data_IF_258072380017
#
_entry.id   IF_258072380017
#
_cell.length_a   1.000
_cell.length_b   1.000
_cell.length_c   1.000
_cell.angle_alpha   90.00
_cell.angle_beta   90.00
_cell.angle_gamma   90.00
#
_symmetry.space_group_name_H-M   'P 1'
#
loop_
_entity.id
_entity.type
_entity.pdbx_description
1 polymer ?
#
# COMPACT_ATOMS: atom_id res chain seq x y z
N UNK A 1 32.82 -17.91 -30.54
CA UNK A 1 33.09 -16.42 -30.14
C UNK A 1 34.26 -15.82 -30.86
N UNK A 2 34.57 -14.77 -31.81
CA UNK A 2 35.62 -14.08 -32.15
C UNK A 2 35.92 -13.01 -31.28
N UNK A 3 37.09 -13.03 -30.41
CA UNK A 3 37.84 -12.16 -29.71
C UNK A 3 38.10 -10.83 -29.96
N UNK A 4 37.32 -9.72 -29.12
CA UNK A 4 37.86 -8.16 -30.05
C UNK A 4 39.19 -8.13 -29.87
N UNK A 5 39.27 -6.94 -30.41
CA UNK A 5 40.75 -6.34 -30.43
C UNK A 5 41.31 -5.86 -29.50
N UNK A 6 40.28 -5.82 -28.36
CA UNK A 6 41.05 -5.80 -27.18
C UNK A 6 41.72 -7.16 -26.34
N UNK A 7 40.43 -7.96 -26.69
CA UNK A 7 41.08 -9.26 -25.57
C UNK A 7 42.16 -9.77 -26.29
N UNK A 8 42.46 -9.51 -27.77
CA UNK A 8 43.08 -9.82 -28.14
C UNK A 8 44.92 -9.87 -27.81
N UNK A 9 44.77 -8.51 -27.05
CA UNK A 9 46.04 -8.19 -26.55
C UNK A 9 46.66 -8.82 -25.35
N UNK A 10 45.54 -9.49 -24.58
CA UNK A 10 45.98 -10.02 -23.33
C UNK A 10 44.60 -11.09 -23.01
N UNK A 11 44.84 -12.51 -23.30
CA UNK A 11 43.77 -13.73 -23.08
C UNK A 11 43.98 -13.91 -21.77
N UNK A 12 42.82 -13.89 -20.72
CA UNK A 12 42.40 -14.46 -19.29
C UNK A 12 41.99 -15.84 -19.60
N UNK A 13 42.99 -17.18 -18.77
CA UNK A 13 42.12 -18.11 -18.70
C UNK A 13 41.31 -18.21 -18.12
N UNK A 14 40.41 -18.91 -18.33
CA UNK A 14 38.97 -18.91 -17.59
C UNK A 14 38.74 -20.67 -16.95
N UNK A 15 38.68 -21.13 -16.02
CA UNK A 15 38.34 -22.36 -15.73
C UNK A 15 37.13 -22.81 -15.43
N UNK A 16 36.24 -21.88 -15.63
CA UNK A 16 34.87 -21.93 -15.17
C UNK A 16 34.46 -23.20 -16.17
N UNK A 17 33.54 -24.21 -15.61
CA UNK A 17 33.12 -25.71 -16.22
C UNK A 17 31.74 -25.62 -16.99
N UNK A 18 30.95 -24.42 -16.91
CA UNK A 18 29.95 -23.91 -16.47
C UNK A 18 30.26 -23.04 -17.43
N UNK A 19 28.77 -22.86 -18.64
CA UNK A 19 28.72 -21.90 -19.57
C UNK A 19 28.12 -20.68 -18.98
N UNK A 20 28.25 -19.76 -19.54
CA UNK A 20 26.95 -18.48 -18.80
C UNK A 20 26.24 -18.29 -19.84
N UNK A 21 25.16 -18.40 -19.16
CA UNK A 21 23.48 -18.94 -19.70
C UNK A 21 22.87 -16.96 -19.71
N UNK A 22 24.03 -16.39 -19.48
CA UNK A 22 23.25 -14.96 -19.16
C UNK A 22 24.33 -14.34 -18.81
N UNK A 23 24.19 -12.99 -19.96
CA UNK A 23 25.50 -12.42 -19.85
C UNK A 23 25.16 -11.17 -18.64
N UNK A 24 26.14 -10.46 -18.05
CA UNK A 24 26.40 -9.48 -16.76
C UNK A 24 25.41 -8.58 -17.31
N UNK A 25 24.06 -8.26 -16.87
CA UNK A 25 23.39 -7.20 -16.65
C UNK A 25 24.37 -5.33 -16.49
N UNK A 26 23.64 -4.73 -17.19
CA UNK A 26 24.75 -3.21 -16.91
C UNK A 26 24.11 -2.94 -15.52
N UNK A 27 25.60 -2.55 -14.83
CA UNK A 27 24.97 -2.87 -13.38
C UNK A 27 24.59 -1.29 -12.47
N UNK A 28 24.77 -0.30 -13.59
CA UNK A 28 23.81 1.32 -13.08
C UNK A 28 22.90 0.83 -13.46
N UNK A 29 21.76 -0.01 -14.07
CA UNK A 29 20.72 0.12 -14.85
C UNK A 29 19.88 0.45 -14.05
N UNK A 30 19.87 -0.33 -12.74
CA UNK A 30 19.00 0.17 -11.54
C UNK A 30 18.68 1.78 -11.52
N UNK A 31 19.93 2.64 -10.79
CA UNK A 31 19.89 3.93 -10.91
C UNK A 31 19.20 4.55 -12.16
N UNK A 32 19.60 4.35 -13.06
CA UNK A 32 20.01 4.75 -14.38
C UNK A 32 18.14 5.00 -15.09
N UNK A 33 17.68 4.03 -14.78
CA UNK A 33 15.89 3.36 -15.17
C UNK A 33 15.38 3.81 -14.16
N UNK A 34 15.59 4.10 -13.07
CA UNK A 34 14.76 4.83 -11.98
C UNK A 34 14.43 6.05 -12.42
N UNK A 35 15.75 6.65 -12.73
CA UNK A 35 15.44 8.39 -12.89
C UNK A 35 15.17 8.79 -14.11
N UNK A 36 14.88 7.79 -14.92
CA UNK A 36 14.69 7.99 -16.42
C UNK A 36 12.98 7.56 -16.32
N UNK A 37 12.73 6.86 -15.52
CA UNK A 37 11.35 6.56 -15.34
C UNK A 37 10.85 7.73 -14.36
N UNK A 38 11.50 8.34 -13.69
CA UNK A 38 10.70 9.96 -12.73
C UNK A 38 10.90 10.92 -13.87
N UNK A 39 11.81 11.13 -14.73
CA UNK A 39 11.75 12.34 -15.73
C UNK A 39 11.02 11.85 -16.73
N UNK A 40 11.02 10.77 -17.40
CA UNK A 40 10.08 10.76 -18.65
C UNK A 40 10.95 11.91 -19.70
N UNK A 41 11.91 12.23 -19.31
CA UNK A 41 12.13 13.36 -20.51
C UNK A 41 12.66 12.68 -22.21
N UNK A 42 12.19 11.60 -22.41
CA UNK A 42 12.59 10.66 -23.96
C UNK A 42 10.80 10.91 -24.40
N UNK A 43 10.14 10.87 -23.61
CA UNK A 43 9.01 11.29 -24.27
C UNK A 43 8.17 11.83 -24.71
N UNK A 44 7.28 11.75 -25.43
CA UNK A 44 6.14 12.97 -25.91
C UNK A 44 5.41 13.40 -25.06
N UNK A 45 4.75 14.49 -24.39
CA UNK A 45 3.88 14.93 -23.00
C UNK A 45 2.90 13.51 -23.50
N UNK A 46 1.92 13.11 -24.52
CA UNK A 46 0.90 12.65 -24.33
C UNK A 46 1.24 10.86 -24.45
N UNK A 47 2.73 10.60 -24.19
CA UNK A 47 3.13 9.09 -24.64
C UNK A 47 3.73 9.17 -23.11
N UNK A 48 3.63 9.57 -22.33
CA UNK A 48 3.99 10.03 -20.79
C UNK A 48 2.93 8.85 -19.84
N UNK A 49 3.36 8.00 -19.33
CA UNK A 49 2.82 6.92 -18.37
C UNK A 49 2.31 7.76 -17.17
N UNK A 50 1.58 7.01 -16.19
CA UNK A 50 0.96 7.43 -14.83
C UNK A 50 2.12 7.28 -13.89
N UNK A 51 3.40 7.61 -14.02
CA UNK A 51 4.33 7.25 -12.73
C UNK A 51 5.75 8.70 -12.90
N UNK A 52 6.58 8.91 -12.48
CA UNK A 52 7.05 10.19 -11.97
C UNK A 52 6.82 11.61 -11.71
N UNK A 53 7.17 12.58 -12.50
CA UNK A 53 6.79 13.54 -12.53
C UNK A 53 5.24 13.93 -12.84
N UNK A 54 5.08 13.51 -13.96
CA UNK A 54 3.81 13.36 -14.39
C UNK A 54 2.74 12.80 -13.56
N UNK A 55 2.70 11.71 -12.84
CA UNK A 55 1.56 11.14 -12.04
C UNK A 55 1.74 12.09 -10.91
N UNK A 56 2.80 12.69 -10.21
CA UNK A 56 2.87 13.84 -9.44
C UNK A 56 2.05 14.81 -9.93
N UNK A 57 2.04 15.32 -10.57
CA UNK A 57 1.14 16.39 -11.40
C UNK A 57 -0.54 16.12 -11.16
N UNK A 58 -0.29 14.96 -11.72
CA UNK A 58 -1.70 14.73 -12.06
C UNK A 58 -2.84 14.26 -10.62
N UNK A 59 -2.01 13.87 -9.60
CA UNK A 59 -2.06 13.50 -8.84
C UNK A 59 -2.80 14.81 -7.99
N UNK A 60 -2.39 16.17 -8.32
CA UNK A 60 -2.83 17.35 -7.51
C UNK A 60 -3.35 18.18 -8.15
N UNK A 61 -3.34 18.26 -9.48
CA UNK A 61 -4.42 18.52 -10.41
C UNK A 61 -5.30 18.04 -10.86
N UNK A 62 -6.78 18.54 -11.32
CA UNK A 62 -6.85 19.93 -11.20
C UNK A 62 -7.44 20.36 -9.89
N UNK A 63 -6.77 21.77 -9.21
CA UNK A 63 -6.83 22.38 -7.83
C UNK A 63 -8.24 23.03 -8.78
N UNK A 64 -9.14 22.74 -7.63
CA UNK A 64 -10.03 23.74 -7.87
C UNK A 64 -10.08 24.71 -6.46
N UNK A 65 -10.84 25.76 -7.12
CA UNK A 65 -11.01 27.50 -5.88
C UNK A 65 -12.17 26.64 -5.18
N UNK A 66 -12.18 27.06 -4.08
CA UNK A 66 -13.35 26.94 -2.62
C UNK A 66 -14.93 27.21 -3.32
N UNK A 67 -14.77 28.02 -4.25
CA UNK A 67 -16.12 28.21 -4.51
C UNK A 67 -16.78 28.08 -6.01
N UNK A 68 -15.50 26.89 -6.34
CA UNK A 68 -15.87 26.22 -7.90
C UNK A 68 -15.68 27.73 -9.01
N UNK A 69 -15.32 28.43 -8.90
CA UNK A 69 -15.94 29.46 -10.21
C UNK A 69 -14.13 29.26 -10.75
N UNK A 70 -12.81 28.69 -10.28
CA UNK A 70 -11.66 28.53 -11.63
C UNK A 70 -11.26 27.09 -10.78
N UNK A 71 -10.58 26.62 -12.05
CA UNK A 71 -9.90 25.82 -11.90
C UNK A 71 -8.60 26.14 -12.45
N UNK A 72 -7.27 25.84 -11.98
CA UNK A 72 -5.94 25.05 -12.93
C UNK A 72 -5.86 23.59 -12.97
N UNK A 73 -5.78 23.20 -14.34
CA UNK A 73 -5.20 22.04 -14.54
C UNK A 73 -3.74 21.98 -15.18
N UNK A 74 -3.14 20.97 -14.97
CA UNK A 74 -1.92 19.93 -15.39
C UNK A 74 -1.81 19.98 -16.77
N UNK A 75 -1.16 20.42 -17.81
CA UNK A 75 -1.84 19.95 -19.39
C UNK A 75 -0.48 19.32 -19.44
N UNK A 76 1.07 19.56 -19.28
CA UNK A 76 2.20 18.94 -19.65
C UNK A 76 3.52 19.50 -18.86
N UNK A 77 4.50 19.00 -19.07
CA UNK A 77 6.13 19.64 -18.37
C UNK A 77 6.84 19.61 -19.63
N UNK A 78 8.28 20.54 -19.35
CA UNK A 78 8.85 20.59 -20.32
C UNK A 78 10.26 20.71 -19.07
N UNK A 79 11.81 20.10 -19.47
CA UNK A 79 12.78 20.23 -18.45
C UNK A 79 13.06 20.99 -20.07
N UNK A 80 13.94 21.96 -19.44
CA UNK A 80 14.76 22.64 -20.24
C UNK A 80 16.53 22.56 -20.26
N UNK A 81 17.30 23.20 -20.91
CA UNK A 81 18.29 23.04 -20.83
C UNK A 81 19.36 22.98 -20.06
N UNK A 82 20.31 22.09 -19.34
CA UNK A 82 21.11 22.83 -17.95
C UNK A 82 21.88 23.86 -18.49
N UNK A 83 22.44 25.01 -17.77
CA UNK A 83 22.77 26.39 -17.98
C UNK A 83 24.65 26.03 -18.37
N UNK A 84 24.46 24.91 -17.18
CA UNK A 84 26.33 24.01 -17.72
C UNK A 84 26.33 23.00 -18.16
N UNK A 85 27.58 22.74 -18.62
CA UNK A 85 27.61 21.36 -18.40
C UNK A 85 28.17 20.09 -16.84
N UNK A 86 28.18 19.45 -17.00
CA UNK A 86 28.79 18.46 -15.79
C UNK A 86 30.37 19.11 -15.04
N UNK A 87 31.07 19.44 -16.19
CA UNK A 87 32.75 19.57 -15.63
C UNK A 87 32.68 20.91 -15.46
N UNK A 88 31.80 21.68 -15.84
CA UNK A 88 31.95 23.44 -15.17
C UNK A 88 30.95 23.53 -14.43
N UNK A 89 29.42 22.54 -13.90
CA UNK A 89 29.34 22.65 -12.39
C UNK A 89 30.16 21.99 -11.49
N UNK A 90 31.08 21.03 -11.47
CA UNK A 90 32.48 20.78 -10.77
C UNK A 90 33.01 21.96 -10.36
N UNK A 91 33.68 22.50 -11.15
CA UNK A 91 34.68 23.58 -11.11
C UNK A 91 34.10 24.72 -10.96
N UNK A 92 33.26 25.29 -11.05
CA UNK A 92 32.25 26.24 -10.12
C UNK A 92 31.47 25.97 -9.05
N UNK A 93 31.38 25.03 -8.07
CA UNK A 93 30.80 24.35 -7.03
C UNK A 93 29.50 24.81 -7.23
N UNK A 94 28.71 24.66 -8.57
CA UNK A 94 27.21 24.82 -8.50
C UNK A 94 26.94 23.67 -8.91
N UNK A 95 25.38 22.83 -8.70
CA UNK A 95 24.77 22.09 -8.85
C UNK A 95 24.34 21.78 -10.75
N UNK A 96 24.53 20.80 -10.89
CA UNK A 96 23.92 20.25 -12.51
C UNK A 96 22.25 19.89 -12.56
N UNK A 97 21.82 20.89 -13.29
CA UNK A 97 20.33 20.61 -12.62
C UNK A 97 19.43 21.45 -14.44
N UNK A 98 18.66 21.42 -14.58
CA UNK A 98 17.35 21.80 -15.53
C UNK A 98 16.54 22.32 -15.36
N UNK A 99 16.27 23.99 -15.92
CA UNK A 99 15.01 24.25 -15.28
C UNK A 99 13.47 23.40 -15.53
N UNK A 100 12.63 23.35 -14.66
CA UNK A 100 11.37 22.45 -14.89
C UNK A 100 10.44 24.08 -15.09
N UNK A 101 9.94 23.74 -16.09
CA UNK A 101 8.69 24.30 -16.31
C UNK A 101 7.39 23.67 -16.65
N UNK A 102 6.41 23.85 -16.37
CA UNK A 102 5.39 23.15 -16.23
C UNK A 102 4.06 24.30 -17.22
N UNK A 103 3.41 23.77 -18.53
CA UNK A 103 1.99 24.39 -18.85
C UNK A 103 0.84 24.04 -18.26
N UNK A 104 0.22 25.21 -17.43
CA UNK A 104 -0.65 25.20 -16.87
C UNK A 104 -1.90 25.60 -17.51
N UNK A 105 -3.16 25.38 -17.28
CA UNK A 105 -4.54 26.05 -18.11
C UNK A 105 -5.37 26.58 -16.63
N UNK A 106 -5.50 27.88 -16.40
CA UNK A 106 -6.63 28.30 -15.65
C UNK A 106 -7.70 28.46 -16.53
N UNK A 107 -8.48 27.87 -16.18
CA UNK A 107 -10.14 27.61 -16.47
C UNK A 107 -11.01 28.54 -15.15
N UNK A 108 -11.49 29.77 -15.84
CA UNK A 108 -12.83 30.34 -15.33
C UNK A 108 -13.61 30.03 -15.44
N UNK A 109 -14.89 29.93 -14.52
CA UNK A 109 -16.17 29.45 -14.78
C UNK A 109 -16.85 30.56 -14.54
N UNK A 110 -17.98 30.64 -15.75
CA UNK A 110 -19.29 31.70 -15.56
C UNK A 110 -20.19 31.34 -14.11
N UNK A 111 -20.32 32.45 -13.24
CA UNK A 111 -20.90 32.55 -12.11
C UNK A 111 -22.67 32.58 -12.24
N UNK A 112 -22.55 33.36 -13.27
CA UNK A 112 -23.93 33.62 -13.79
C UNK A 112 -24.41 32.37 -14.25
N UNK A 113 -24.25 31.18 -14.77
CA UNK A 113 -24.85 29.93 -15.15
C UNK A 113 -25.38 28.92 -14.52
N UNK A 114 -26.71 28.10 -14.52
CA UNK A 114 -27.12 27.23 -13.95
C UNK A 114 -26.26 26.75 -13.14
N UNK A 115 -26.30 26.42 -11.85
CA UNK A 115 -25.64 25.80 -10.77
C UNK A 115 -25.04 24.11 -11.43
N UNK A 116 -25.76 23.74 -12.06
CA UNK A 116 -25.58 22.16 -12.96
C UNK A 116 -24.97 22.05 -14.01
N UNK A 117 -24.23 23.55 -14.59
CA UNK A 117 -23.76 23.81 -15.89
C UNK A 117 -22.46 24.37 -15.51
N UNK A 118 -21.13 23.86 -15.51
CA UNK A 118 -20.07 24.67 -15.80
C UNK A 118 -19.93 25.29 -16.69
N UNK A 119 -20.10 26.79 -17.72
CA UNK A 119 -19.74 26.99 -18.36
C UNK A 119 -18.32 27.99 -18.02
N UNK A 120 -17.79 27.79 -19.24
CA UNK A 120 -16.38 28.11 -19.09
C UNK A 120 -16.51 29.47 -20.13
N UNK A 121 -16.24 30.52 -18.89
CA UNK A 121 -15.98 32.01 -19.19
C UNK A 121 -14.59 32.38 -20.07
N UNK A 122 -13.81 31.89 -19.25
CA UNK A 122 -12.14 31.83 -19.96
C UNK A 122 -11.23 30.86 -19.63
N UNK A 123 -9.93 30.80 -20.25
CA UNK A 123 -9.22 29.78 -20.37
C UNK A 123 -7.86 30.62 -20.98
N UNK A 124 -6.85 30.59 -19.82
CA UNK A 124 -5.70 31.45 -20.12
C UNK A 124 -4.86 29.96 -20.01
N UNK A 125 -3.96 29.61 -21.02
CA UNK A 125 -2.40 28.81 -20.56
C UNK A 125 -1.21 29.90 -20.12
N UNK A 126 -0.81 28.93 -19.50
CA UNK A 126 0.56 29.80 -19.34
C UNK A 126 1.65 28.99 -18.92
N UNK A 127 2.74 28.90 -19.27
CA UNK A 127 3.69 27.98 -18.49
C UNK A 127 4.87 28.92 -18.07
N UNK A 128 4.62 28.40 -16.78
CA UNK A 128 5.08 28.48 -15.35
C UNK A 128 6.32 27.85 -15.36
N UNK A 129 7.66 28.88 -14.43
CA UNK A 129 8.92 28.17 -13.97
C UNK A 129 8.73 27.21 -12.26
N UNK A 130 9.06 25.85 -12.04
CA UNK A 130 9.05 25.19 -10.95
C UNK A 130 10.02 25.04 -10.30
N UNK A 131 11.04 25.91 -10.42
CA UNK A 131 12.49 25.32 -9.88
C UNK A 131 13.37 24.87 -10.67
N UNK A 132 14.50 24.12 -10.05
CA UNK A 132 15.60 23.75 -11.22
C UNK A 132 15.48 22.04 -10.45
N UNK A 133 15.65 21.02 -11.66
CA UNK A 133 15.85 19.56 -10.94
C UNK A 133 16.95 19.20 -11.71
N UNK A 134 17.86 19.09 -10.12
CA UNK A 134 19.26 17.96 -10.57
C UNK A 134 19.38 17.03 -11.42
N UNK A 135 19.81 16.91 -12.44
CA UNK A 135 20.25 15.95 -13.40
C UNK A 135 20.83 14.85 -13.38
N UNK A 136 20.76 13.77 -13.44
CA UNK A 136 21.74 12.47 -13.18
C UNK A 136 22.93 12.60 -14.30
N UNK A 137 24.39 12.40 -14.40
CA UNK A 137 25.29 11.92 -15.05
C UNK A 137 25.27 10.79 -15.82
N UNK A 138 26.25 10.79 -17.05
CA UNK A 138 25.85 8.76 -17.56
C UNK A 138 26.21 8.10 -16.69
N UNK A 139 27.18 8.55 -15.77
CA UNK A 139 27.43 7.39 -14.56
C UNK A 139 26.15 7.00 -13.38
N UNK A 140 25.23 7.66 -13.38
CA UNK A 140 24.82 7.41 -12.24
C UNK A 140 24.36 8.19 -10.77
N UNK A 141 25.31 9.17 -11.33
CA UNK A 141 26.04 10.26 -10.35
C UNK A 141 25.02 11.58 -10.43
N UNK A 142 24.86 12.65 -9.60
CA UNK A 142 24.43 13.96 -9.57
C UNK A 142 25.65 14.68 -9.00
N UNK A 143 25.70 15.58 -9.44
CA UNK A 143 26.50 17.01 -9.43
C UNK A 143 26.11 17.50 -8.17
N UNK A 144 26.08 18.03 -7.05
CA UNK A 144 25.56 18.85 -6.02
C UNK A 144 26.12 20.25 -5.25
N UNK A 145 25.94 21.15 -5.23
CA UNK A 145 27.54 22.02 -5.36
C UNK A 145 28.94 21.90 -5.24
N UNK A 146 29.14 21.26 -6.79
CA UNK A 146 30.26 21.16 -7.30
C UNK A 146 30.99 19.44 -6.91
N UNK A 147 30.01 18.72 -6.39
CA UNK A 147 30.41 17.44 -5.64
C UNK A 147 30.03 16.68 -6.06
N UNK A 148 30.61 15.42 -7.06
CA UNK A 148 29.61 14.35 -7.08
C UNK A 148 28.89 13.25 -6.35
N UNK A 149 28.04 13.14 -6.05
CA UNK A 149 26.54 12.23 -4.81
C UNK A 149 25.85 11.24 -5.93
N UNK A 150 25.71 10.29 -4.69
CA UNK A 150 25.21 8.80 -5.62
C UNK A 150 23.68 8.63 -4.83
N UNK A 151 22.57 8.31 -5.23
CA UNK A 151 21.87 7.99 -4.27
C UNK A 151 21.89 6.79 -3.62
N UNK A 152 21.82 6.05 -2.57
CA UNK A 152 21.50 4.95 -2.37
C UNK A 152 20.06 3.96 -2.19
N UNK A 153 19.59 3.47 -3.08
CA UNK A 153 18.53 2.45 -3.14
C UNK A 153 17.60 2.24 -1.61
N UNK A 154 16.98 2.29 -1.12
CA UNK A 154 16.02 2.28 -0.07
C UNK A 154 15.47 0.90 0.21
N UNK A 155 15.57 0.16 1.03
CA UNK A 155 14.83 -0.80 1.39
C UNK A 155 14.23 -0.55 2.48
N UNK A 156 12.41 -0.61 2.20
CA UNK A 156 11.51 -0.29 3.27
C UNK A 156 10.40 -1.46 3.26
N UNK A 157 9.56 -1.80 4.19
CA UNK A 157 8.42 -2.74 4.44
C UNK A 157 7.53 -2.28 2.99
N UNK A 158 7.22 -2.82 2.46
CA UNK A 158 5.99 -2.72 1.17
C UNK A 158 4.52 -2.03 1.87
N UNK A 159 3.67 -1.35 0.97
CA UNK A 159 2.56 -1.36 1.64
C UNK A 159 1.61 -2.51 1.47
N UNK A 160 0.58 -2.53 2.52
CA UNK A 160 0.01 -3.75 2.55
C UNK A 160 -0.89 -3.96 3.99
N UNK A 161 -0.75 -5.11 4.83
CA UNK A 161 -1.30 -5.74 5.58
C UNK A 161 -0.35 -6.61 5.88
N UNK A 162 0.19 -6.79 7.21
CA UNK A 162 1.14 -7.95 7.95
C UNK A 162 0.83 -7.80 9.45
N UNK A 163 0.57 -9.70 9.19
CA UNK A 163 0.47 -10.31 10.48
C UNK A 163 1.58 -10.93 11.19
N UNK A 164 1.84 -10.30 12.32
CA UNK A 164 2.67 -10.90 13.16
C UNK A 164 2.44 -11.25 15.03
N UNK A 165 3.40 -11.74 15.43
CA UNK A 165 3.12 -12.18 17.11
C UNK A 165 4.23 -12.18 17.44
N UNK A 166 3.78 -12.16 19.07
CA UNK A 166 4.61 -11.75 19.60
C UNK A 166 5.52 -12.54 20.58
N UNK A 167 6.01 -14.15 19.92
CA UNK A 167 6.10 -15.14 20.34
C UNK A 167 6.51 -15.58 21.83
N UNK A 168 5.26 -14.66 22.31
CA UNK A 168 5.54 -14.54 23.77
C UNK A 168 5.90 -14.40 24.60
N UNK A 169 6.82 -13.38 23.91
CA UNK A 169 8.04 -12.59 25.09
C UNK A 169 7.07 -11.48 25.57
N UNK A 170 5.92 -10.83 25.65
CA UNK A 170 5.16 -9.83 25.81
C UNK A 170 4.81 -10.26 27.29
N UNK A 171 3.91 -11.18 27.37
CA UNK A 171 3.26 -11.67 28.42
C UNK A 171 3.85 -12.62 29.06
N UNK A 172 3.45 -12.58 30.36
CA UNK A 172 4.69 -13.82 31.10
C UNK A 172 3.73 -15.62 31.34
N UNK A 173 2.96 -15.17 30.88
CA UNK A 173 2.09 -16.88 30.79
C UNK A 173 2.67 -17.24 29.79
N UNK A 174 3.02 -16.72 28.43
CA UNK A 174 3.97 -17.38 27.35
C UNK A 174 2.87 -17.15 26.00
N UNK A 175 1.85 -16.83 26.47
CA UNK A 175 0.89 -16.83 24.99
C UNK A 175 1.13 -15.87 24.28
N UNK A 176 0.73 -16.50 23.33
CA UNK A 176 0.91 -15.87 21.79
C UNK A 176 -0.25 -14.62 21.51
N UNK A 177 0.75 -13.03 21.23
CA UNK A 177 -0.07 -11.86 21.00
C UNK A 177 -0.08 -12.31 19.25
N UNK A 178 -0.92 -11.77 19.14
CA UNK A 178 -1.37 -11.57 17.30
C UNK A 178 -1.32 -10.21 17.63
N UNK A 179 -1.10 -9.80 15.93
CA UNK A 179 -1.51 -8.76 15.34
C UNK A 179 -1.24 -8.53 14.11
N UNK A 180 -2.08 -7.68 13.77
CA UNK A 180 -2.33 -7.04 12.44
C UNK A 180 -1.92 -5.54 11.97
N UNK A 181 -0.65 -5.17 11.34
CA UNK A 181 -0.89 -3.68 10.78
C UNK A 181 -0.50 -3.54 9.08
N UNK A 182 -1.58 -2.28 9.20
CA UNK A 182 -1.65 -1.68 7.91
C UNK A 182 -1.13 -0.57 7.78
N UNK A 183 0.37 -0.75 6.72
CA UNK A 183 0.98 0.36 6.26
C UNK A 183 0.35 0.62 4.92
N UNK A 184 -0.18 2.62 4.90
CA UNK A 184 -0.72 2.57 3.82
C UNK A 184 0.98 2.99 3.13
N UNK A 185 0.56 3.34 1.76
CA UNK A 185 1.63 3.87 0.71
C UNK A 185 1.74 5.59 1.09
N UNK A 186 0.96 5.93 1.49
CA UNK A 186 0.53 7.50 2.28
C UNK A 186 -0.37 7.83 3.23
N UNK A 187 -0.28 8.27 4.20
CA UNK A 187 -1.17 8.49 5.66
C UNK A 187 -0.86 7.41 6.77
N UNK A 188 -1.63 7.18 7.61
CA UNK A 188 -1.78 7.05 9.08
C UNK A 188 -1.20 5.39 8.81
N UNK A 189 -0.81 4.96 9.76
CA UNK A 189 -1.09 3.84 10.44
C UNK A 189 -1.61 3.24 11.00
N UNK A 190 -2.35 1.88 10.59
CA UNK A 190 -2.91 1.65 11.35
C UNK A 190 -2.94 -0.33 12.01
N UNK A 191 -2.99 -0.12 13.70
CA UNK A 191 -2.30 -1.36 14.19
C UNK A 191 -3.70 -2.32 15.12
N UNK A 192 -3.45 -3.29 14.65
CA UNK A 192 -4.83 -4.27 15.37
C UNK A 192 -3.49 -5.04 16.56
N UNK A 193 -4.25 -5.43 17.74
CA UNK A 193 -3.37 -6.17 18.61
C UNK A 193 -4.29 -6.56 19.65
N UNK A 194 -3.86 -8.12 19.73
CA UNK A 194 -4.99 -8.57 20.99
C UNK A 194 -3.63 -8.26 22.18
N UNK A 195 -4.86 -8.21 23.44
CA UNK A 195 -4.18 -8.24 24.31
C UNK A 195 -4.29 -9.68 25.44
N UNK A 196 -3.43 -9.80 26.27
CA UNK A 196 -3.34 -11.18 27.21
C UNK A 196 -4.65 -11.44 27.47
N UNK A 197 -5.66 -10.83 28.10
CA UNK A 197 -7.53 -11.10 28.28
C UNK A 197 -7.84 -11.60 26.51
N UNK A 198 -7.48 -11.44 25.86
CA UNK A 198 -8.02 -11.93 24.34
C UNK A 198 -9.42 -10.40 23.44
N UNK A 199 -8.99 -9.14 24.52
CA UNK A 199 -9.34 -8.49 23.97
C UNK A 199 -8.79 -7.45 22.53
N UNK A 200 -9.26 -7.42 21.68
CA UNK A 200 -8.98 -6.52 20.81
C UNK A 200 -9.02 -5.36 20.89
N UNK A 201 -7.28 -4.41 20.52
CA UNK A 201 -7.62 -3.22 20.19
C UNK A 201 -6.97 -2.38 19.07
N UNK A 202 -7.13 -1.26 18.44
CA UNK A 202 -6.34 -0.56 17.76
C UNK A 202 -5.85 0.73 17.85
N UNK A 203 -4.50 0.93 17.28
CA UNK A 203 -3.85 2.07 17.46
C UNK A 203 -3.58 2.82 16.40
N UNK A 204 -3.64 4.22 16.08
CA UNK A 204 -3.67 4.81 15.07
C UNK A 204 -2.38 5.52 15.32
N UNK A 205 -1.19 5.23 14.10
CA UNK A 205 0.21 6.17 14.27
C UNK A 205 0.44 5.68 15.76
N UNK A 206 0.60 4.52 16.24
CA UNK A 206 1.40 4.04 17.18
C UNK A 206 0.69 4.90 19.05
N UNK A 207 -0.22 5.83 18.30
CA UNK A 207 -1.14 6.34 19.43
C UNK A 207 -1.41 5.42 20.21
N UNK A 208 -2.36 6.21 21.56
CA UNK A 208 -2.92 5.56 22.35
C UNK A 208 -3.86 4.72 22.09
N UNK A 209 -3.75 3.09 22.26
CA UNK A 209 -4.52 1.92 22.59
C UNK A 209 -5.84 2.14 23.00
N UNK A 210 -6.86 2.26 21.92
CA UNK A 210 -8.25 2.04 22.08
C UNK A 210 -8.96 0.84 21.20
N UNK A 211 -9.91 0.63 21.58
CA UNK A 211 -10.80 -0.40 21.80
C UNK A 211 -11.47 -1.14 20.19
N UNK A 212 -11.14 -1.98 19.19
CA UNK A 212 -11.01 -2.44 18.23
C UNK A 212 -12.79 -1.66 17.44
N UNK A 213 -13.40 -1.92 18.80
CA UNK A 213 -15.13 -1.46 18.15
C UNK A 213 -15.46 -0.24 18.62
N UNK A 214 -14.54 0.98 18.97
CA UNK A 214 -14.32 2.24 18.42
C UNK A 214 -14.06 2.10 17.28
N UNK A 215 -13.79 2.24 16.58
CA UNK A 215 -13.43 2.16 15.26
C UNK A 215 -14.68 2.12 14.44
N UNK A 216 -15.12 0.49 14.62
CA UNK A 216 -16.59 0.35 13.93
C UNK A 216 -17.60 1.15 14.09
N UNK A 217 -17.78 1.33 15.34
CA UNK A 217 -18.80 2.59 15.82
C UNK A 217 -18.44 3.91 14.88
N UNK A 218 -17.26 4.67 15.02
CA UNK A 218 -16.65 5.51 13.74
C UNK A 218 -16.91 5.31 12.71
N UNK A 219 -16.72 4.11 12.21
CA UNK A 219 -18.07 3.56 10.51
C UNK A 219 -18.97 3.79 10.42
N UNK A 220 -19.90 3.70 11.32
CA UNK A 220 -21.46 3.65 11.52
C UNK A 220 -22.09 2.64 12.02
N UNK A 221 -21.02 1.15 12.35
CA UNK A 221 -21.87 0.49 12.43
C UNK A 221 -22.22 0.10 13.92
N UNK A 222 -23.40 -0.45 14.50
CA UNK A 222 -24.30 -0.34 15.68
C UNK A 222 -23.36 -1.55 16.00
N UNK A 223 -24.21 -2.03 17.52
CA UNK A 223 -23.49 -3.23 18.31
C UNK A 223 -23.90 -4.49 17.83
N UNK A 224 -25.24 -4.64 17.08
CA UNK A 224 -25.94 -5.77 16.45
C UNK A 224 -24.95 -6.15 15.48
N UNK A 225 -25.24 -5.06 14.15
CA UNK A 225 -24.55 -5.42 13.02
C UNK A 225 -23.43 -6.01 13.21
N UNK A 226 -22.37 -5.49 14.42
CA UNK A 226 -20.85 -5.77 14.96
C UNK A 226 -20.93 -7.45 15.29
N UNK A 227 -21.98 -7.42 15.71
CA UNK A 227 -21.82 -8.78 16.75
C UNK A 227 -22.02 -10.09 15.20
N UNK A 228 -23.05 -9.23 14.42
CA UNK A 228 -23.81 -10.11 13.37
C UNK A 228 -22.29 -10.81 11.57
N UNK A 229 -21.37 -9.55 12.28
CA UNK A 229 -19.99 -9.66 11.11
C UNK A 229 -19.37 -10.30 11.83
N UNK A 230 -19.21 -10.63 12.78
CA UNK A 230 -18.35 -11.62 13.24
C UNK A 230 -18.25 -12.85 14.47
N UNK A 231 -19.51 -12.86 14.99
CA UNK A 231 -20.24 -14.19 15.47
C UNK A 231 -21.57 -14.64 14.30
N UNK A 232 -21.72 -16.00 14.43
CA UNK A 232 -23.08 -16.71 13.96
C UNK A 232 -24.14 -16.97 15.52
N UNK A 233 -25.09 -16.78 15.13
CA UNK A 233 -26.11 -16.75 16.26
C UNK A 233 -26.87 -18.16 16.27
N UNK A 234 -27.49 -18.24 17.47
CA UNK A 234 -28.17 -19.54 17.52
C UNK A 234 -29.65 -19.44 17.65
N UNK A 235 -30.67 -19.42 17.37
CA UNK A 235 -31.93 -19.06 17.40
C UNK A 235 -32.68 -20.16 18.46
N UNK A 236 -33.20 -19.40 19.61
CA UNK A 236 -34.22 -19.85 20.63
C UNK A 236 -35.42 -19.91 20.37
N UNK A 237 -36.09 -20.81 20.50
CA UNK A 237 -37.53 -20.26 20.45
C UNK A 237 -38.23 -21.12 21.36
N UNK A 238 -39.19 -19.94 22.18
CA UNK A 238 -39.82 -20.07 23.95
C UNK A 238 -40.91 -21.18 23.21
N UNK A 239 -41.33 -22.01 23.35
CA UNK A 239 -42.74 -23.31 23.79
C UNK A 239 -43.33 -23.50 24.71
N UNK A 240 -43.83 -22.73 25.39
CA UNK A 240 -44.21 -22.80 27.07
C UNK A 240 -43.27 -22.97 27.70
N UNK A 241 -43.54 -23.58 28.52
CA UNK A 241 -42.29 -23.83 29.52
C UNK A 241 -40.94 -24.78 29.14
N UNK A 242 -40.57 -24.75 27.57
CA UNK A 242 -40.05 -25.45 27.10
C UNK A 242 -39.22 -24.33 26.37
N UNK A 243 -37.55 -24.15 26.41
CA UNK A 243 -36.66 -23.44 25.48
C UNK A 243 -36.30 -24.70 24.57
N UNK A 244 -36.34 -24.44 23.40
CA UNK A 244 -35.85 -25.13 22.16
C UNK A 244 -34.65 -24.58 21.25
N UNK A 245 -33.92 -24.75 21.34
CA UNK A 245 -32.25 -24.38 20.10
C UNK A 245 -32.99 -25.12 19.26
N UNK A 246 -32.52 -24.44 18.03
CA UNK A 246 -32.51 -24.69 16.53
C UNK A 246 -31.03 -25.11 16.34
N UNK A 247 -30.41 -26.57 17.00
CA UNK A 247 -29.32 -26.90 17.29
C UNK A 247 -28.74 -27.22 15.54
N UNK A 248 -27.72 -26.75 15.43
CA UNK A 248 -26.28 -26.73 14.41
C UNK A 248 -25.54 -28.13 14.76
N UNK A 249 -25.41 -29.32 14.85
CA UNK A 249 -24.73 -30.26 15.15
C UNK A 249 -23.06 -30.00 14.93
N UNK A 250 -22.89 -29.70 13.97
CA UNK A 250 -21.62 -29.18 13.46
C UNK A 250 -20.59 -28.49 14.85
N UNK A 251 -21.22 -27.22 15.55
CA UNK A 251 -20.89 -26.38 16.64
C UNK A 251 -20.98 -27.61 18.13
N UNK A 252 -21.25 -28.42 18.04
CA UNK A 252 -20.94 -29.16 18.94
C UNK A 252 -19.96 -30.17 19.46
N UNK A 253 -19.15 -30.12 18.05
CA UNK A 253 -17.62 -30.87 17.80
C UNK A 253 -16.43 -30.66 19.01
N UNK A 254 -16.51 -31.57 19.77
CA UNK A 254 -15.15 -31.55 20.92
C UNK A 254 -15.59 -31.34 21.78
N UNK A 255 -16.70 -30.37 21.87
CA UNK A 255 -17.64 -29.96 23.32
C UNK A 255 -17.92 -31.14 24.13
N UNK A 256 -17.82 -31.08 25.63
CA UNK A 256 -18.54 -31.67 26.74
C UNK A 256 -20.32 -31.72 26.89
N UNK A 257 -20.97 -32.42 26.78
CA UNK A 257 -22.37 -32.61 26.55
C UNK A 257 -22.53 -32.25 28.43
N UNK A 258 -23.20 -31.07 28.52
CA UNK A 258 -23.77 -31.08 30.05
C UNK A 258 -24.87 -31.47 30.55
N UNK A 259 -25.66 -31.42 29.28
CA UNK A 259 -26.65 -33.11 29.72
C UNK A 259 -26.57 -34.53 29.01
N UNK A 260 -28.09 -35.17 29.19
CA UNK A 260 -28.42 -35.91 28.16
C UNK A 260 -28.68 -35.94 26.68
N UNK A 261 -28.31 -35.50 25.41
CA UNK A 261 -28.41 -35.20 24.24
C UNK A 261 -29.50 -36.23 23.49
N UNK A 262 -30.46 -36.22 23.05
CA UNK A 262 -31.57 -37.41 23.02
C UNK A 262 -31.90 -37.21 21.27
N UNK A 263 -32.12 -37.61 20.38
CA UNK A 263 -32.62 -37.52 19.17
C UNK A 263 -34.13 -38.61 19.50
N UNK A 264 -35.41 -38.22 19.44
CA UNK A 264 -36.55 -38.90 20.28
C UNK A 264 -36.40 -39.58 21.41
N UNK A 265 -36.69 -40.92 21.27
CA UNK A 265 -36.28 -41.68 22.44
C UNK A 265 -34.89 -42.09 22.58
N UNK A 266 -34.27 -41.85 21.69
CA UNK A 266 -32.63 -42.46 22.16
C UNK A 266 -31.99 -41.30 22.39
N UNK A 267 -30.94 -41.80 23.66
CA UNK A 267 -29.61 -41.43 23.91
C UNK A 267 -28.62 -41.41 22.97
N UNK A 268 -27.95 -40.38 22.35
CA UNK A 268 -26.78 -40.38 21.33
C UNK A 268 -25.71 -40.14 22.68
N UNK A 269 -25.47 -39.14 23.49
CA UNK A 269 -24.65 -38.78 24.53
C UNK A 269 -25.38 -38.97 25.31
N UNK A 270 -24.37 -39.32 26.10
CA UNK A 270 -24.69 -39.07 27.54
C UNK A 270 -24.01 -37.81 28.30
N UNK A 271 -24.44 -37.18 29.41
CA UNK A 271 -24.32 -36.46 30.36
C UNK A 271 -22.88 -36.49 30.59
N UNK A 272 -21.54 -35.44 30.63
CA UNK A 272 -20.29 -35.71 31.01
C UNK A 272 -19.46 -36.29 29.57
N UNK A 273 -19.97 -36.31 28.72
CA UNK A 273 -19.14 -37.44 27.87
C UNK A 273 -18.88 -36.42 26.54
N UNK A 274 -17.88 -36.58 26.00
CA UNK A 274 -17.04 -35.76 24.99
C UNK A 274 -18.10 -36.34 23.55
N UNK A 275 -18.57 -34.85 22.90
CA UNK A 275 -19.34 -35.15 21.69
C UNK A 275 -18.16 -35.62 20.47
N UNK A 276 -18.38 -36.78 20.15
CA UNK A 276 -17.64 -36.90 18.93
C UNK A 276 -18.13 -37.05 17.21
N UNK A 277 -17.16 -37.34 16.63
CA UNK A 277 -18.02 -36.96 15.37
C UNK A 277 -19.11 -38.37 14.41
N UNK A 278 -19.27 -39.43 15.37
CA UNK A 278 -19.83 -40.03 15.21
C UNK A 278 -21.04 -39.47 15.87
N UNK A 279 -21.20 -39.00 16.84
CA UNK A 279 -22.70 -38.50 17.59
C UNK A 279 -23.48 -37.45 16.74
N UNK A 280 -22.40 -36.56 16.19
CA UNK A 280 -22.97 -35.06 15.63
C UNK A 280 -23.11 -36.36 13.78
N UNK A 281 -23.10 -37.12 13.24
CA UNK A 281 -23.52 -38.06 12.13
C UNK A 281 -24.92 -39.03 12.70
N UNK A 282 -24.95 -38.63 13.88
CA UNK A 282 -26.32 -39.35 14.58
C UNK A 282 -27.13 -38.34 15.04
N UNK A 283 -26.81 -37.37 14.99
CA UNK A 283 -28.09 -35.67 15.50
C UNK A 283 -28.17 -35.45 13.54
N UNK A 284 -27.65 -35.67 13.14
CA UNK A 284 -27.49 -35.26 11.49
C UNK A 284 -28.41 -36.02 10.61
N UNK A 285 -29.04 -37.41 11.06
CA UNK A 285 -30.04 -38.25 10.47
C UNK A 285 -31.28 -38.33 11.17
#
# INVERSE_FOLDING_TARGET
MAYSFTEKKRIRKDFAKRGSVLEIPFLLATQINSYRKFLQADKQPDERGAHGLHAAFSSVFPIVSHNGSAALEYVSYRLGEPMFDVRECQLRGVTYAAPLRVLVRLVIYDRDAPANVKRIKDVKEQEIYMGELPLMTDTGTFVINGTERVIVSQLHRSPGVFFDHDKGKTHSSGKLLFSARVIPYRGSWLDFEFDPKDAVFVRIDRRRKIPATVLLRALGYNTQEILDYFFETDTFALKGDKIMLDLVPSRLRGETAGFDIKAGRKVIVEAGKRITARHIRAMEK
#
